data_IF_208283818428
#
_entry.id   IF_208283818428
#
_cell.length_a   1.000
_cell.length_b   1.000
_cell.length_c   1.000
_cell.angle_alpha   90.00
_cell.angle_beta   90.00
_cell.angle_gamma   90.00
#
_symmetry.space_group_name_H-M   'P 1'
#
loop_
_entity.id
_entity.type
_entity.pdbx_description
1 polymer ?
#
# COMPACT_ATOMS: atom_id res chain seq x y z
N UNK A 1 -3.94 23.80 -65.24
CA UNK A 1 -5.24 23.69 -64.75
C UNK A 1 -6.38 23.88 -65.77
N UNK A 2 -7.13 22.96 -66.18
CA UNK A 2 -8.14 22.95 -66.98
C UNK A 2 -9.75 23.11 -66.27
N UNK A 3 -10.42 23.43 -66.67
CA UNK A 3 -11.77 23.14 -66.66
C UNK A 3 -12.47 21.72 -65.98
N UNK A 4 -11.91 20.62 -65.93
CA UNK A 4 -11.73 19.41 -66.60
C UNK A 4 -11.53 18.91 -64.63
N UNK A 5 -10.00 19.85 -64.01
CA UNK A 5 -9.90 19.56 -62.83
C UNK A 5 -10.55 20.61 -61.82
N UNK A 6 -11.42 21.23 -62.40
CA UNK A 6 -12.30 22.67 -61.09
C UNK A 6 -13.90 21.35 -60.85
N UNK A 7 -13.91 21.00 -62.14
CA UNK A 7 -15.52 19.86 -61.82
C UNK A 7 -14.79 18.56 -61.46
N UNK A 8 -13.88 18.34 -61.19
CA UNK A 8 -13.87 17.01 -60.60
C UNK A 8 -13.65 17.60 -58.95
N UNK A 9 -13.05 18.38 -58.51
CA UNK A 9 -12.61 19.51 -57.29
C UNK A 9 -14.42 19.79 -56.86
N UNK A 10 -15.31 20.02 -57.63
CA UNK A 10 -16.65 20.62 -57.14
C UNK A 10 -17.32 19.23 -57.15
N UNK A 11 -17.07 18.48 -57.79
CA UNK A 11 -17.82 16.82 -57.75
C UNK A 11 -17.40 16.13 -56.98
N UNK A 12 -16.41 16.27 -55.89
CA UNK A 12 -15.62 15.63 -55.08
C UNK A 12 -16.13 16.18 -53.42
N UNK A 13 -16.37 18.10 -53.72
CA UNK A 13 -16.76 18.52 -52.74
C UNK A 13 -18.45 18.36 -52.57
N UNK A 14 -18.94 17.87 -53.23
CA UNK A 14 -20.94 17.45 -53.65
C UNK A 14 -20.76 16.27 -52.84
N UNK A 15 -19.90 15.19 -53.11
CA UNK A 15 -19.96 14.14 -52.68
C UNK A 15 -19.22 13.97 -51.45
N UNK A 16 -18.58 14.30 -51.02
CA UNK A 16 -18.39 14.77 -49.68
C UNK A 16 -19.85 15.45 -48.62
N UNK A 17 -20.11 16.27 -49.38
CA UNK A 17 -21.63 16.89 -48.64
C UNK A 17 -22.71 15.71 -48.71
N UNK A 18 -23.06 15.33 -49.48
CA UNK A 18 -23.69 14.24 -49.36
C UNK A 18 -23.73 13.13 -48.43
N UNK A 19 -22.36 12.43 -48.27
CA UNK A 19 -21.82 11.81 -47.88
C UNK A 19 -21.76 12.42 -46.05
N UNK A 20 -21.78 13.44 -45.85
CA UNK A 20 -22.16 14.36 -44.36
C UNK A 20 -23.04 13.70 -44.03
N UNK A 21 -24.51 14.28 -44.91
CA UNK A 21 -25.55 14.73 -44.83
C UNK A 21 -25.86 13.04 -44.58
N UNK A 22 -25.43 12.02 -45.49
CA UNK A 22 -26.19 10.39 -44.94
C UNK A 22 -25.61 10.37 -43.70
N UNK A 23 -24.47 10.63 -43.51
CA UNK A 23 -24.08 10.10 -42.36
C UNK A 23 -24.32 11.16 -40.68
N UNK A 24 -24.93 12.16 -40.85
CA UNK A 24 -26.33 12.72 -39.96
C UNK A 24 -27.11 12.23 -39.75
N UNK A 25 -27.58 11.84 -40.89
CA UNK A 25 -28.88 11.26 -40.89
C UNK A 25 -29.40 9.93 -40.45
N UNK A 26 -28.19 9.03 -40.95
CA UNK A 26 -27.88 7.62 -39.93
C UNK A 26 -27.71 7.76 -38.77
N UNK A 27 -27.02 8.94 -38.00
CA UNK A 27 -26.39 9.08 -36.71
C UNK A 27 -27.80 9.76 -35.72
N UNK A 28 -28.48 10.08 -36.29
CA UNK A 28 -30.00 10.26 -35.70
C UNK A 28 -31.15 9.61 -35.63
N UNK A 29 -31.06 8.13 -36.59
CA UNK A 29 -31.26 7.52 -36.89
C UNK A 29 -30.95 6.24 -35.79
N UNK A 30 -29.60 6.19 -35.54
CA UNK A 30 -29.01 5.88 -34.37
C UNK A 30 -29.61 5.79 -33.07
N UNK A 31 -28.87 7.00 -32.52
CA UNK A 31 -29.57 7.65 -31.79
C UNK A 31 -31.00 7.71 -31.28
N UNK A 32 -31.97 7.80 -32.36
CA UNK A 32 -33.56 7.24 -32.04
C UNK A 32 -33.67 6.34 -31.55
N UNK A 33 -33.01 5.43 -32.20
CA UNK A 33 -33.01 4.19 -31.65
C UNK A 33 -32.57 3.04 -30.65
N UNK A 34 -31.18 3.21 -30.30
CA UNK A 34 -31.29 3.49 -29.20
C UNK A 34 -30.97 4.38 -27.72
N UNK A 35 -31.60 4.93 -28.05
CA UNK A 35 -31.49 6.46 -27.10
C UNK A 35 -31.45 5.73 -25.59
N UNK A 36 -32.57 4.66 -25.42
CA UNK A 36 -32.68 4.43 -23.94
C UNK A 36 -31.44 3.67 -23.75
N UNK A 37 -30.65 3.21 -24.23
CA UNK A 37 -29.11 2.47 -23.85
C UNK A 37 -28.25 3.41 -24.29
N UNK A 38 -27.99 4.70 -24.41
CA UNK A 38 -27.17 5.59 -24.21
C UNK A 38 -28.06 6.52 -22.71
N UNK A 39 -29.06 6.58 -22.47
CA UNK A 39 -29.05 7.32 -21.76
C UNK A 39 -28.85 6.06 -20.09
N UNK A 40 -29.06 4.74 -20.42
CA UNK A 40 -28.66 3.93 -19.42
C UNK A 40 -27.17 4.05 -19.27
N UNK A 41 -26.30 4.07 -20.17
CA UNK A 41 -25.01 3.81 -20.41
C UNK A 41 -24.10 5.59 -19.54
N UNK A 42 -24.91 6.56 -19.68
CA UNK A 42 -25.02 7.85 -19.05
C UNK A 42 -24.93 7.84 -17.80
N UNK A 43 -26.00 7.28 -17.50
CA UNK A 43 -26.78 6.95 -15.96
C UNK A 43 -25.71 6.45 -15.28
N UNK A 44 -24.80 5.19 -15.65
CA UNK A 44 -24.37 4.40 -15.03
C UNK A 44 -22.73 5.17 -14.81
N UNK A 45 -22.40 5.89 -15.89
CA UNK A 45 -21.10 6.77 -15.55
C UNK A 45 -21.33 7.86 -14.81
N UNK A 46 -22.66 8.43 -14.47
CA UNK A 46 -22.91 9.43 -13.38
C UNK A 46 -22.52 8.77 -11.93
N UNK A 47 -23.46 7.79 -11.98
CA UNK A 47 -23.25 6.88 -10.98
C UNK A 47 -21.95 6.77 -10.32
N UNK A 48 -21.04 5.76 -11.55
CA UNK A 48 -19.97 5.73 -11.19
C UNK A 48 -19.01 6.64 -10.26
N UNK A 49 -19.21 7.52 -11.06
CA UNK A 49 -18.14 8.99 -10.57
C UNK A 49 -18.72 9.42 -9.68
N UNK A 50 -19.96 9.31 -9.35
CA UNK A 50 -20.82 9.77 -7.58
C UNK A 50 -19.87 9.08 -6.46
N UNK A 51 -19.86 7.71 -6.80
CA UNK A 51 -19.43 6.73 -6.03
C UNK A 51 -18.09 7.09 -5.95
N UNK A 52 -17.10 7.29 -7.12
CA UNK A 52 -15.92 6.97 -6.72
C UNK A 52 -15.39 8.82 -6.35
N UNK A 53 -15.77 9.45 -6.45
CA UNK A 53 -15.77 10.65 -6.17
C UNK A 53 -16.05 10.93 -4.22
N UNK A 54 -17.11 10.07 -3.66
CA UNK A 54 -17.58 10.36 -2.58
C UNK A 54 -16.59 9.54 -1.71
N UNK A 55 -16.35 8.02 -2.16
CA UNK A 55 -15.24 6.94 -1.72
C UNK A 55 -13.79 7.63 -1.31
N UNK A 56 -13.15 8.43 -2.42
CA UNK A 56 -12.32 8.96 -2.78
C UNK A 56 -12.05 9.86 -1.11
N UNK A 57 -13.09 10.73 -1.20
CA UNK A 57 -13.35 11.85 -0.04
C UNK A 57 -13.50 11.22 1.19
N UNK A 58 -14.08 9.93 1.69
CA UNK A 58 -13.85 9.10 2.60
C UNK A 58 -12.95 8.68 3.09
N UNK A 59 -12.16 8.08 2.34
CA UNK A 59 -10.59 7.76 2.29
C UNK A 59 -9.91 8.20 2.72
N UNK A 60 -9.83 9.78 2.59
CA UNK A 60 -8.96 10.60 2.89
C UNK A 60 -9.11 11.32 4.50
N UNK A 61 -10.80 11.25 4.32
CA UNK A 61 -11.39 11.34 5.67
C UNK A 61 -10.73 10.39 6.72
N UNK A 62 -11.21 9.25 6.67
CA UNK A 62 -10.21 7.74 7.27
C UNK A 62 -8.58 7.87 7.82
N UNK A 63 -8.29 8.37 6.49
CA UNK A 63 -6.43 8.48 6.55
C UNK A 63 -6.10 9.74 7.58
N UNK A 64 -6.73 10.81 7.62
CA UNK A 64 -6.22 12.09 8.36
C UNK A 64 -6.86 11.57 9.79
N UNK A 65 -8.39 11.19 10.01
CA UNK A 65 -8.89 11.03 11.24
C UNK A 65 -7.76 9.78 12.27
N UNK A 66 -7.66 9.14 11.81
CA UNK A 66 -6.95 7.41 12.29
C UNK A 66 -5.66 8.50 12.29
N UNK A 67 -4.38 9.04 11.70
CA UNK A 67 -3.44 9.75 11.90
C UNK A 67 -3.49 11.27 13.11
N UNK A 68 -4.70 12.11 12.97
CA UNK A 68 -4.63 12.44 14.39
C UNK A 68 -5.29 11.34 15.41
N UNK A 69 -6.09 10.08 15.24
CA UNK A 69 -6.11 9.81 16.26
C UNK A 69 -4.32 8.92 17.39
N UNK A 70 -3.88 8.11 16.57
CA UNK A 70 -2.29 7.94 16.52
C UNK A 70 -1.18 8.75 17.57
N UNK A 71 -1.29 10.21 16.65
CA UNK A 71 -0.63 11.14 16.73
C UNK A 71 -0.82 11.59 18.32
N UNK A 72 -2.08 11.60 18.64
CA UNK A 72 -2.70 11.78 20.03
C UNK A 72 -2.54 10.35 20.85
N UNK A 73 -2.44 9.68 20.79
CA UNK A 73 -1.83 8.24 21.50
C UNK A 73 -0.44 8.40 21.61
N UNK A 74 0.06 9.22 20.88
CA UNK A 74 2.12 9.40 20.85
C UNK A 74 1.99 10.49 21.88
N UNK A 75 1.29 11.10 22.01
CA UNK A 75 1.22 12.30 23.28
C UNK A 75 0.80 11.60 24.88
N UNK A 76 -0.22 11.01 24.41
CA UNK A 76 -0.91 10.36 25.47
C UNK A 76 -0.90 8.64 25.88
N UNK A 77 0.08 7.62 25.40
CA UNK A 77 -0.08 6.85 25.47
C UNK A 77 -0.79 5.50 26.11
N UNK A 78 -0.94 6.06 27.43
CA UNK A 78 -2.11 5.17 28.30
C UNK A 78 -3.86 5.29 28.03
N UNK A 79 -3.69 6.59 27.06
CA UNK A 79 -5.29 6.35 26.99
C UNK A 79 -6.60 5.36 26.13
N UNK A 80 -6.84 4.41 27.06
CA UNK A 80 -7.50 3.65 26.87
C UNK A 80 -8.62 3.54 25.74
N UNK A 81 -9.22 5.03 25.62
CA UNK A 81 -10.35 5.53 25.40
C UNK A 81 -9.61 5.79 22.95
N UNK A 82 -8.64 6.29 22.92
CA UNK A 82 -8.14 6.28 22.25
C UNK A 82 -6.80 5.03 21.36
N UNK A 83 -6.62 3.84 22.30
CA UNK A 83 -6.44 2.90 22.35
C UNK A 83 -7.57 1.89 21.40
N UNK A 84 -8.77 2.26 21.61
CA UNK A 84 -9.80 1.08 21.48
C UNK A 84 -9.86 1.96 20.41
N UNK A 85 -10.34 3.50 19.70
CA UNK A 85 -11.07 4.42 18.82
C UNK A 85 -9.66 3.52 16.99
N UNK A 86 -8.57 3.81 17.90
CA UNK A 86 -6.98 3.30 16.56
C UNK A 86 -7.54 1.84 16.27
N UNK A 87 -7.44 0.93 16.89
CA UNK A 87 -7.96 -0.29 17.14
C UNK A 87 -8.79 -0.69 15.65
N UNK A 88 -9.95 -0.01 16.25
CA UNK A 88 -11.36 -0.19 15.75
C UNK A 88 -11.19 0.22 14.35
N UNK A 89 -10.24 1.87 13.87
CA UNK A 89 -10.30 2.15 12.86
C UNK A 89 -9.33 2.03 11.84
N UNK A 90 -8.15 1.02 12.52
CA UNK A 90 -7.00 1.07 11.77
C UNK A 90 -6.01 0.32 12.64
N UNK A 91 -6.46 -1.20 12.11
CA UNK A 91 -5.41 -1.87 12.76
C UNK A 91 -3.80 -1.74 12.28
N UNK A 92 -3.64 -1.45 11.31
CA UNK A 92 -2.21 -1.07 11.28
C UNK A 92 -1.44 -0.69 11.97
N UNK A 93 -1.99 0.62 11.86
CA UNK A 93 -1.61 1.75 12.97
C UNK A 93 -1.50 1.20 14.13
N UNK A 94 -2.71 0.90 15.19
CA UNK A 94 -2.91 -0.28 15.93
C UNK A 94 -1.60 -0.38 15.99
N UNK A 95 -1.13 -1.52 15.25
CA UNK A 95 -0.28 -2.88 15.22
C UNK A 95 1.36 -1.75 15.08
N UNK A 96 1.55 -0.96 14.68
CA UNK A 96 2.67 -0.27 14.52
C UNK A 96 3.16 0.61 16.03
N UNK A 97 1.97 0.90 16.79
CA UNK A 97 1.27 1.63 18.30
C UNK A 97 2.08 0.67 19.11
N UNK A 98 1.50 -0.64 18.65
CA UNK A 98 1.75 -1.55 19.74
C UNK A 98 3.05 -2.14 19.81
N UNK A 99 3.89 -1.92 18.55
CA UNK A 99 5.42 -2.43 18.59
C UNK A 99 6.07 -1.40 19.07
N UNK A 100 6.07 -0.23 19.08
CA UNK A 100 6.72 1.29 19.56
C UNK A 100 6.49 0.75 21.09
N UNK A 101 5.61 0.17 21.78
CA UNK A 101 5.20 0.15 23.10
C UNK A 101 6.00 -1.37 23.43
N UNK A 102 5.82 -1.90 22.73
CA UNK A 102 6.98 -3.24 22.91
C UNK A 102 8.35 -3.05 22.89
N UNK A 103 9.06 -2.05 22.08
CA UNK A 103 9.82 -1.95 22.32
C UNK A 103 10.50 -1.47 23.76
N UNK A 104 9.70 -0.54 24.80
CA UNK A 104 10.00 0.07 25.59
C UNK A 104 10.06 -1.16 26.95
N UNK A 105 9.68 -2.26 26.91
CA UNK A 105 9.65 -3.20 27.38
C UNK A 105 9.31 -4.53 26.43
N UNK A 106 10.60 -5.49 26.29
CA UNK A 106 10.52 -6.46 25.31
C UNK A 106 9.86 -7.44 25.96
N UNK A 107 9.91 -7.21 26.97
CA UNK A 107 8.99 -8.75 27.46
C UNK A 107 7.61 -8.43 28.33
N UNK A 108 7.37 -7.66 27.71
CA UNK A 108 5.57 -7.69 28.03
C UNK A 108 4.80 -8.65 27.00
N UNK A 109 4.40 -9.21 28.12
CA UNK A 109 3.48 -10.38 27.87
C UNK A 109 1.87 -9.97 26.83
N UNK A 110 1.87 -8.72 27.26
CA UNK A 110 0.47 -8.84 27.06
C UNK A 110 0.06 -7.84 25.61
N UNK A 111 1.48 -7.07 25.48
CA UNK A 111 1.21 -6.21 24.15
C UNK A 111 2.15 -7.41 22.92
N UNK A 112 2.51 -8.66 23.75
CA UNK A 112 2.82 -9.44 22.43
C UNK A 112 1.79 -10.28 22.21
N UNK A 113 0.59 -10.89 22.94
CA UNK A 113 -0.35 -11.40 22.74
C UNK A 113 -1.56 -10.19 21.92
N UNK A 114 -1.28 -9.44 22.30
CA UNK A 114 -2.63 -8.77 21.75
C UNK A 114 -1.82 -8.08 19.99
N UNK A 115 -0.47 -8.83 19.96
CA UNK A 115 0.55 -8.59 18.64
C UNK A 115 0.19 -9.73 17.63
N UNK A 116 0.36 -10.95 18.48
CA UNK A 116 -0.19 -11.99 17.72
C UNK A 116 -1.57 -12.47 17.49
N UNK A 117 -2.39 -11.91 18.33
CA UNK A 117 -4.09 -12.07 18.05
C UNK A 117 -3.89 -10.63 16.50
N UNK A 118 -3.29 -9.94 16.22
CA UNK A 118 -3.56 -9.20 14.86
C UNK A 118 -2.91 -9.84 14.20
N UNK A 119 -2.13 -10.47 14.07
CA UNK A 119 -1.23 -11.35 13.25
C UNK A 119 -2.13 -12.33 12.85
N UNK A 120 -2.69 -13.36 13.92
CA UNK A 120 -3.87 -14.46 13.42
C UNK A 120 -4.94 -13.78 12.92
N UNK A 121 -5.39 -12.69 12.88
CA UNK A 121 -6.73 -12.16 12.28
C UNK A 121 -6.11 -12.85 10.39
N UNK A 122 -7.11 -13.61 10.06
CA UNK A 122 -7.30 -13.65 8.36
C UNK A 122 -7.49 -12.84 7.06
N UNK A 123 -7.73 -11.36 7.89
CA UNK A 123 -7.78 -10.15 7.14
C UNK A 123 -6.67 -9.05 7.66
N UNK A 124 -5.52 -9.07 7.67
CA UNK A 124 -4.64 -8.65 8.44
C UNK A 124 -3.92 -9.23 7.13
N UNK A 125 -3.00 -7.58 6.26
CA UNK A 125 -2.09 -7.97 5.49
C UNK A 125 -0.77 -8.49 5.89
N UNK A 126 -0.33 -9.27 4.56
CA UNK A 126 0.48 -9.89 4.97
C UNK A 126 1.87 -9.49 5.35
N UNK A 127 2.06 -8.44 4.75
CA UNK A 127 3.40 -7.38 4.66
C UNK A 127 3.19 -7.18 6.60
N UNK A 128 1.71 -6.84 6.56
CA UNK A 128 1.61 -6.16 8.31
C UNK A 128 2.33 -7.43 9.31
N UNK A 129 1.35 -8.94 8.95
CA UNK A 129 1.94 -10.08 9.80
C UNK A 129 3.57 -10.55 9.58
N UNK A 130 4.21 -9.97 8.22
CA UNK A 130 5.69 -10.15 8.73
C UNK A 130 6.27 -9.15 9.21
N UNK A 131 5.62 -8.28 9.06
CA UNK A 131 6.71 -6.75 10.12
C UNK A 131 6.01 -8.14 11.71
N UNK A 132 5.19 -7.75 12.08
CA UNK A 132 4.79 -8.47 13.54
C UNK A 132 5.35 -9.77 13.60
N UNK A 133 5.99 -10.45 12.98
CA UNK A 133 6.96 -11.85 13.38
C UNK A 133 8.21 -11.35 14.12
N UNK A 134 8.54 -9.87 13.42
CA UNK A 134 10.01 -9.92 13.97
C UNK A 134 10.20 -9.69 15.55
N UNK A 135 9.31 -8.72 15.85
CA UNK A 135 9.41 -8.24 17.45
C UNK A 135 9.10 -9.60 18.38
N UNK A 136 7.94 -10.30 17.87
CA UNK A 136 7.63 -11.79 18.26
C UNK A 136 8.90 -12.75 18.39
N UNK A 137 9.73 -12.58 18.08
CA UNK A 137 10.88 -13.60 17.70
C UNK A 137 10.37 -14.62 16.75
N UNK A 138 9.66 -14.29 15.49
CA UNK A 138 8.76 -15.24 14.69
C UNK A 138 9.78 -15.29 13.18
N UNK A 139 10.01 -15.78 12.41
CA UNK A 139 10.69 -16.04 11.39
C UNK A 139 9.69 -15.36 10.23
N UNK A 140 10.08 -13.97 9.81
CA UNK A 140 9.73 -12.91 8.85
C UNK A 140 9.95 -13.87 7.59
N UNK A 141 8.80 -13.57 6.25
CA UNK A 141 9.23 -14.55 4.73
C UNK A 141 9.74 -13.20 4.29
N UNK A 142 9.24 -11.60 4.64
CA UNK A 142 9.85 -10.47 3.57
C UNK A 142 11.15 -9.97 4.56
N UNK A 143 11.09 -10.03 5.52
CA UNK A 143 12.37 -9.41 6.22
C UNK A 143 13.47 -10.49 6.78
N UNK A 144 13.50 -11.73 6.23
CA UNK A 144 14.76 -12.81 6.68
C UNK A 144 15.98 -12.33 6.73
N UNK A 145 16.79 -11.53 6.05
CA UNK A 145 17.79 -10.66 6.29
C UNK A 145 17.99 -9.34 7.11
N UNK A 146 16.91 -8.98 7.72
CA UNK A 146 16.93 -7.98 8.61
C UNK A 146 16.47 -8.97 10.04
N UNK A 147 15.84 -9.76 10.50
CA UNK A 147 16.01 -11.26 11.12
C UNK A 147 17.07 -11.31 11.69
N UNK A 148 17.94 -12.28 9.87
CA UNK A 148 19.35 -12.18 10.77
C UNK A 148 20.69 -11.30 11.19
N UNK A 149 20.11 -10.03 10.88
CA UNK A 149 20.93 -9.21 11.42
C UNK A 149 20.89 -8.68 12.72
N UNK A 150 19.34 -8.64 13.32
CA UNK A 150 18.70 -8.50 14.25
C UNK A 150 19.33 -9.92 15.64
N UNK A 151 19.37 -10.87 15.15
CA UNK A 151 19.90 -12.11 15.89
C UNK A 151 21.17 -11.99 15.77
N UNK A 152 22.07 -11.75 15.07
CA UNK A 152 23.35 -11.99 15.04
C UNK A 152 23.52 -10.75 15.66
N UNK A 153 23.09 -9.28 15.96
CA UNK A 153 23.40 -7.94 16.78
C UNK A 153 23.33 -8.56 18.38
N UNK A 154 22.12 -9.43 18.49
CA UNK A 154 21.82 -10.06 19.73
C UNK A 154 23.56 -11.24 19.87
N UNK A 155 23.32 -12.13 19.50
CA UNK A 155 24.70 -12.72 19.92
C UNK A 155 26.19 -12.50 19.90
N UNK A 156 26.24 -10.87 18.97
CA UNK A 156 27.37 -10.18 19.23
C UNK A 156 27.41 -9.60 20.85
N UNK A 157 26.12 -8.87 21.61
CA UNK A 157 26.04 -8.39 22.85
C UNK A 157 26.02 -9.56 23.34
N UNK A 158 26.02 -10.84 23.48
CA UNK A 158 26.12 -12.10 24.36
C UNK A 158 27.89 -12.27 23.89
N UNK A 159 28.69 -12.29 23.21
CA UNK A 159 30.03 -12.19 23.29
C UNK A 159 30.03 -13.32 22.40
N UNK A 160 28.72 -14.30 21.44
CA UNK A 160 28.67 -15.14 20.59
C UNK A 160 29.54 -15.13 19.38
N UNK A 161 30.39 -14.34 18.54
CA UNK A 161 30.55 -14.06 17.49
C UNK A 161 30.51 -14.99 16.16
N UNK A 162 31.19 -15.93 16.71
CA UNK A 162 31.42 -17.17 15.66
C UNK A 162 30.03 -17.09 15.02
N UNK A 163 28.84 -17.54 16.26
CA UNK A 163 27.57 -17.43 15.87
C UNK A 163 26.73 -16.36 14.55
N UNK A 164 27.37 -14.92 15.39
CA UNK A 164 26.57 -13.91 14.64
C UNK A 164 27.42 -13.57 13.23
N UNK A 165 28.89 -13.96 13.10
CA UNK A 165 29.44 -14.38 11.70
C UNK A 165 28.77 -15.43 10.66
N UNK A 166 27.96 -16.47 11.24
CA UNK A 166 27.31 -17.89 10.59
C UNK A 166 26.15 -16.52 10.01
N UNK A 167 25.30 -16.28 10.43
CA UNK A 167 24.28 -15.80 10.48
C UNK A 167 24.25 -14.35 9.48
N UNK A 168 25.47 -13.94 9.70
CA UNK A 168 26.00 -12.28 8.99
C UNK A 168 26.26 -12.60 7.35
N UNK A 169 26.77 -13.85 7.57
CA UNK A 169 27.86 -14.59 6.06
C UNK A 169 26.45 -15.07 5.07
N UNK A 170 25.24 -15.05 5.82
CA UNK A 170 24.03 -15.80 4.95
C UNK A 170 23.45 -14.73 4.42
N UNK A 171 23.73 -13.28 4.46
CA UNK A 171 23.42 -12.04 3.76
C UNK A 171 24.07 -12.40 2.31
N UNK A 172 23.28 -11.85 1.88
CA UNK A 172 23.76 -11.94 -0.01
C UNK A 172 24.42 -10.79 -0.30
N UNK A 173 25.59 -10.27 -0.56
CA UNK A 173 26.20 -9.10 -1.21
C UNK A 173 25.15 -8.21 -2.36
N UNK A 174 24.08 -8.60 -3.02
CA UNK A 174 23.68 -8.06 -4.08
C UNK A 174 22.26 -7.25 -2.69
N UNK A 175 22.00 -7.86 -1.80
CA UNK A 175 21.54 -7.28 -0.58
C UNK A 175 21.74 -5.79 -0.04
N UNK A 176 20.56 -4.87 0.33
CA UNK A 176 20.76 -3.18 0.93
C UNK A 176 20.93 -3.31 2.33
N UNK A 177 20.96 -4.47 2.76
CA UNK A 177 21.82 -4.79 3.80
C UNK A 177 23.28 -5.31 4.11
N UNK A 178 23.80 -5.61 3.12
CA UNK A 178 25.44 -6.63 2.68
C UNK A 178 26.06 -5.42 3.61
N UNK A 179 25.87 -4.20 3.28
CA UNK A 179 27.14 -3.22 3.88
C UNK A 179 26.85 -3.13 5.90
N UNK A 180 26.16 -3.31 6.03
CA UNK A 180 25.36 -3.57 7.65
C UNK A 180 25.92 -4.81 8.16
N UNK A 181 25.88 -6.15 7.41
CA UNK A 181 26.30 -7.08 7.45
C UNK A 181 27.77 -7.44 7.75
N UNK A 182 28.73 -6.52 6.73
CA UNK A 182 29.91 -6.34 6.36
C UNK A 182 30.50 -6.20 8.03
N UNK A 183 30.08 -4.88 8.14
CA UNK A 183 30.36 -4.08 9.15
C UNK A 183 30.29 -4.69 10.78
N UNK A 184 29.15 -5.45 10.61
CA UNK A 184 28.90 -6.31 11.72
C UNK A 184 29.20 -7.36 12.06
N UNK A 185 30.46 -8.14 10.85
CA UNK A 185 31.15 -8.93 10.94
C UNK A 185 32.62 -8.74 11.88
N UNK A 186 33.57 -7.75 11.43
CA UNK A 186 33.96 -6.94 12.15
C UNK A 186 34.38 -6.70 13.13
N UNK A 187 33.10 -6.61 13.77
CA UNK A 187 32.78 -6.02 15.56
C UNK A 187 33.27 -7.48 16.36
N UNK A 188 34.36 -7.02 17.05
CA UNK A 188 35.09 -7.68 17.97
C UNK A 188 34.48 -8.00 19.84
N UNK A 189 32.59 -6.89 19.35
CA UNK A 189 32.33 -7.28 20.82
C UNK A 189 33.14 -5.75 21.51
N UNK A 190 32.46 -5.40 22.82
CA UNK A 190 32.58 -4.74 23.52
C UNK A 190 33.64 -5.07 24.96
N UNK A 191 35.40 -4.49 24.70
CA UNK A 191 36.28 -4.73 25.07
C UNK A 191 35.87 -4.02 27.11
N UNK A 192 35.38 -5.27 27.87
CA UNK A 192 35.36 -4.43 28.92
C UNK A 192 36.74 -4.82 29.90
#
# INVERSE_FOLDING_TARGET
>A
MGLKDNLKAVKAEINTEEQFIENFIKGERFIKKYKLYIFALIAILIIWFAISFISGKIEQYNIEESNKIYTSLLNNPNDQALLEQLKNKNANLYAIFLMKELAKDINNTEIKSQLQSLSSNSDANHLLKNIISLPLGEKSIFLKNYDKILQAYRLLGEGKIEQANILLSQIKDDSALSQIAKNLKHYQGISR
#
